data_IF_600235389587
#
_entry.id   IF_600235389587
#
_cell.length_a   1.000
_cell.length_b   1.000
_cell.length_c   1.000
_cell.angle_alpha   90.00
_cell.angle_beta   90.00
_cell.angle_gamma   90.00
#
_symmetry.space_group_name_H-M   'P 1'
#
loop_
_entity.id
_entity.type
_entity.pdbx_description
1 polymer ?
#
# COMPACT_ATOMS: atom_id res chain seq x y z
N UNK A 1 13.31 -7.14 -20.58
CA UNK A 1 12.62 -6.79 -19.36
C UNK A 1 13.11 -7.74 -18.54
N UNK A 2 13.76 -7.38 -17.50
CA UNK A 2 14.03 -8.21 -15.91
C UNK A 2 13.04 -9.17 -15.55
N UNK A 3 13.36 -10.37 -15.08
CA UNK A 3 11.93 -11.49 -14.99
C UNK A 3 11.65 -11.11 -13.34
N UNK A 4 10.61 -10.74 -13.15
CA UNK A 4 9.66 -10.65 -11.62
C UNK A 4 9.39 -11.93 -11.97
N UNK A 5 9.67 -12.86 -10.62
CA UNK A 5 9.18 -13.99 -9.78
C UNK A 5 7.99 -13.13 -9.05
N UNK A 6 6.95 -13.95 -9.22
CA UNK A 6 5.87 -14.15 -8.12
C UNK A 6 5.58 -15.24 -7.38
N UNK A 7 5.98 -15.28 -5.51
CA UNK A 7 5.48 -16.56 -5.28
C UNK A 7 4.76 -16.23 -3.63
N UNK A 8 4.69 -17.09 -3.33
CA UNK A 8 4.27 -16.88 -1.90
C UNK A 8 4.55 -16.15 -0.64
N UNK A 9 4.91 -15.72 0.01
CA UNK A 9 5.98 -15.19 0.93
C UNK A 9 6.62 -16.48 1.63
N UNK A 10 7.72 -16.31 2.30
CA UNK A 10 8.46 -17.04 3.12
C UNK A 10 8.83 -16.11 4.13
N UNK A 11 9.46 -16.77 5.69
CA UNK A 11 9.48 -16.36 6.82
C UNK A 11 10.70 -15.31 6.75
N UNK A 12 11.60 -15.71 5.80
CA UNK A 12 13.10 -14.89 5.51
C UNK A 12 12.50 -13.25 4.68
N UNK A 13 11.04 -13.40 4.07
CA UNK A 13 10.98 -12.20 3.37
C UNK A 13 10.48 -11.05 4.68
N UNK A 14 10.06 -11.57 5.80
CA UNK A 14 8.90 -11.12 6.14
C UNK A 14 9.83 -9.40 6.96
N UNK A 15 10.81 -9.72 7.48
CA UNK A 15 11.96 -8.88 7.61
C UNK A 15 12.34 -7.02 6.91
N UNK A 16 12.93 -8.22 5.89
CA UNK A 16 12.90 -7.27 4.56
C UNK A 16 11.75 -6.28 3.99
N UNK A 17 10.80 -7.22 4.35
CA UNK A 17 9.29 -6.33 3.50
C UNK A 17 9.01 -5.08 4.39
N UNK A 18 8.98 -5.17 5.84
CA UNK A 18 8.69 -4.33 7.03
C UNK A 18 9.77 -3.05 6.95
N UNK A 19 10.65 -3.60 6.21
CA UNK A 19 11.94 -2.39 5.99
C UNK A 19 11.63 -1.35 5.10
N UNK A 20 11.02 -1.68 3.97
CA UNK A 20 10.27 -1.53 2.66
C UNK A 20 9.91 0.35 3.12
N UNK A 21 10.35 1.36 2.10
CA UNK A 21 9.64 2.54 2.42
C UNK A 21 8.01 2.35 1.88
N UNK A 22 7.26 2.52 3.01
CA UNK A 22 5.58 2.08 2.56
C UNK A 22 5.36 3.48 1.73
N UNK A 23 5.66 4.68 2.22
CA UNK A 23 5.55 6.20 2.24
C UNK A 23 5.15 5.96 0.22
N UNK A 24 5.10 6.72 -0.05
CA UNK A 24 4.39 7.76 -1.35
C UNK A 24 4.82 9.19 -1.41
N UNK A 25 5.00 9.61 -2.54
CA UNK A 25 5.05 10.82 -2.78
C UNK A 25 3.78 11.47 -4.14
N UNK A 26 3.35 12.38 -3.26
CA UNK A 26 2.08 12.99 -4.73
C UNK A 26 1.91 13.85 -4.94
N UNK A 27 2.19 14.98 -6.15
CA UNK A 27 1.59 15.86 -6.29
C UNK A 27 0.00 16.14 -6.80
N UNK A 28 -0.61 15.39 -6.36
CA UNK A 28 -2.03 15.52 -6.87
C UNK A 28 -3.33 14.44 -5.55
N UNK A 29 -4.62 14.72 -5.01
CA UNK A 29 -4.65 14.09 -4.25
C UNK A 29 -6.60 14.38 -5.16
N UNK A 30 -7.20 13.22 -4.31
CA UNK A 30 -8.70 13.17 -4.52
C UNK A 30 -9.37 14.11 -3.13
N UNK A 31 -9.89 14.98 -3.31
CA UNK A 31 -10.39 16.01 -2.36
C UNK A 31 -12.12 15.36 -2.27
N UNK A 32 -12.66 14.61 -1.45
CA UNK A 32 -14.04 14.19 -1.23
C UNK A 32 -14.78 15.34 -0.79
N UNK A 33 -16.08 15.33 -1.42
CA UNK A 33 -17.19 16.46 -0.90
C UNK A 33 -18.28 15.65 -0.58
N UNK A 34 -18.11 15.48 0.99
CA UNK A 34 -19.39 14.64 1.23
C UNK A 34 -20.81 15.99 1.04
N UNK A 35 -22.16 15.18 0.19
CA UNK A 35 -23.55 15.79 0.53
C UNK A 35 -24.48 14.68 0.88
N UNK A 36 -24.91 15.66 2.39
CA UNK A 36 -25.53 14.70 3.19
C UNK A 36 -27.15 15.26 3.52
N UNK A 37 -28.14 15.12 2.49
CA UNK A 37 -29.24 15.88 2.52
C UNK A 37 -30.04 14.23 3.10
N UNK A 38 -31.29 14.55 3.65
CA UNK A 38 -32.07 13.82 4.36
C UNK A 38 -32.77 12.77 3.24
N UNK A 39 -32.16 11.45 3.08
CA UNK A 39 -32.60 10.11 2.22
C UNK A 39 -31.80 10.41 1.31
N UNK A 40 -30.50 11.68 1.44
CA UNK A 40 -29.17 10.47 -0.14
C UNK A 40 -28.14 11.26 0.63
N UNK A 41 -27.53 10.17 0.71
CA UNK A 41 -26.20 10.42 0.62
C UNK A 41 -25.38 10.13 -0.50
N UNK A 42 -24.20 11.18 -0.59
CA UNK A 42 -23.31 10.84 -1.75
C UNK A 42 -21.66 11.36 -1.87
N UNK A 43 -21.35 11.77 -2.61
CA UNK A 43 -19.53 11.96 -2.47
C UNK A 43 -19.20 12.36 -3.90
N UNK A 44 -18.57 13.65 -3.90
CA UNK A 44 -18.19 13.99 -5.07
C UNK A 44 -16.64 14.01 -4.95
N UNK A 45 -15.92 13.11 -5.96
CA UNK A 45 -14.18 13.07 -5.76
C UNK A 45 -13.70 14.22 -6.76
N UNK A 46 -13.00 15.28 -6.65
CA UNK A 46 -11.82 15.94 -7.54
C UNK A 46 -10.56 15.77 -7.35
N UNK A 47 -10.20 15.19 -8.35
CA UNK A 47 -8.59 15.70 -8.58
C UNK A 47 -8.47 17.25 -8.56
N UNK A 48 -7.17 17.32 -7.54
CA UNK A 48 -6.60 18.45 -6.75
C UNK A 48 -5.34 18.81 -7.34
N UNK A 49 -4.42 19.29 -7.86
CA UNK A 49 -3.01 19.70 -7.95
C UNK A 49 -2.83 19.81 -6.67
N UNK A 50 -1.91 19.91 -5.43
CA UNK A 50 -1.22 20.45 -4.44
C UNK A 50 -0.20 21.27 -4.70
N UNK A 51 0.18 22.50 -3.81
CA UNK A 51 1.13 23.77 -3.92
C UNK A 51 2.30 23.18 -3.82
N UNK A 52 2.83 21.82 -3.33
CA UNK A 52 3.60 20.74 -3.43
C UNK A 52 3.37 19.13 -3.14
N UNK A 53 4.55 18.94 -3.43
CA UNK A 53 4.97 17.16 -3.17
C UNK A 53 4.02 17.18 -1.78
N UNK A 54 3.57 16.27 -1.48
CA UNK A 54 3.03 16.27 -0.52
C UNK A 54 3.98 14.31 -0.26
N UNK A 55 4.59 14.38 0.64
CA UNK A 55 5.13 12.29 1.08
C UNK A 55 3.94 12.29 1.93
N UNK A 56 3.23 10.96 1.81
CA UNK A 56 2.40 10.37 2.52
C UNK A 56 2.99 9.27 2.95
N UNK A 57 2.85 8.99 4.48
CA UNK A 57 2.88 7.53 5.18
C UNK A 57 1.89 6.53 4.78
N UNK A 58 2.41 5.25 4.85
CA UNK A 58 1.03 4.08 4.80
C UNK A 58 0.57 4.18 6.27
N UNK A 59 -0.85 4.03 6.73
CA UNK A 59 -1.54 4.45 7.64
C UNK A 59 -1.48 2.75 8.83
N UNK A 60 -0.85 2.12 7.97
CA UNK A 60 -0.86 0.54 9.00
C UNK A 60 1.14 0.92 8.89
N UNK A 61 0.64 0.27 10.70
CA UNK A 61 2.51 0.33 10.63
C UNK A 61 3.09 -1.06 10.20
N UNK A 62 4.52 -1.09 9.29
CA UNK A 62 5.34 -2.52 8.55
C UNK A 62 5.22 -2.94 9.99
N UNK A 63 5.50 -3.18 11.35
CA UNK A 63 5.22 -3.85 12.30
C UNK A 63 4.10 -4.94 12.24
N UNK A 64 3.03 -4.71 11.56
CA UNK A 64 1.66 -5.35 11.41
C UNK A 64 1.80 -6.34 10.49
N UNK A 65 2.97 -6.32 9.95
CA UNK A 65 3.52 -7.36 8.98
C UNK A 65 4.14 -8.43 9.69
N UNK A 66 5.07 -8.38 10.50
CA UNK A 66 5.65 -8.82 11.13
C UNK A 66 5.06 -9.70 12.10
N UNK A 67 4.16 -9.18 12.56
CA UNK A 67 2.75 -9.58 13.59
C UNK A 67 1.98 -10.75 13.04
N UNK A 68 1.31 -10.12 12.54
CA UNK A 68 0.38 -11.03 11.72
C UNK A 68 0.24 -11.71 10.16
N UNK A 69 1.61 -11.56 9.10
CA UNK A 69 1.50 -11.80 7.67
C UNK A 69 0.56 -13.69 8.29
N UNK A 70 0.97 -14.49 8.90
CA UNK A 70 0.42 -15.75 8.89
C UNK A 70 -1.07 -15.78 9.08
N UNK A 71 -1.96 -14.84 9.78
CA UNK A 71 -3.13 -14.76 9.70
C UNK A 71 -3.51 -14.08 8.55
N UNK A 72 -3.12 -13.56 7.55
CA UNK A 72 -3.49 -12.98 6.48
C UNK A 72 -4.30 -14.31 5.31
N UNK A 73 -4.84 -13.61 4.85
CA UNK A 73 -5.84 -15.06 3.77
C UNK A 73 -4.58 -15.10 2.41
N UNK A 74 -3.70 -14.49 2.50
CA UNK A 74 -2.64 -14.27 1.25
C UNK A 74 -1.25 -13.00 1.60
N UNK A 75 -0.23 -13.77 1.41
CA UNK A 75 0.95 -12.61 1.12
C UNK A 75 1.52 -13.20 -0.17
N UNK A 76 1.42 -12.16 -0.98
CA UNK A 76 2.20 -12.56 -2.31
C UNK A 76 3.71 -11.13 -2.78
N UNK A 77 4.86 -12.14 -2.84
CA UNK A 77 6.14 -11.07 -2.92
C UNK A 77 6.60 -10.94 -4.21
N UNK A 78 7.25 -9.99 -4.73
CA UNK A 78 7.72 -9.44 -6.05
C UNK A 78 9.32 -9.86 -5.71
N UNK A 79 9.97 -10.55 -6.94
CA UNK A 79 11.31 -11.11 -6.76
C UNK A 79 12.06 -10.63 -7.88
N UNK A 80 13.14 -9.71 -7.61
CA UNK A 80 14.11 -9.37 -9.03
C UNK A 80 15.29 -9.90 -8.29
N UNK A 81 15.86 -10.72 -9.81
CA UNK A 81 17.79 -10.91 -9.20
C UNK A 81 17.44 -11.83 -8.07
N UNK A 82 16.70 -12.23 -7.23
CA UNK A 82 17.07 -13.24 -5.85
C UNK A 82 16.39 -12.49 -4.56
N UNK A 83 16.40 -10.76 -5.25
CA UNK A 83 16.20 -9.77 -3.93
C UNK A 83 14.32 -9.55 -4.13
N UNK A 84 13.73 -9.44 -2.69
CA UNK A 84 12.54 -9.05 -2.90
C UNK A 84 12.07 -7.37 -2.88
N UNK A 85 11.20 -6.99 -3.86
CA UNK A 85 11.22 -5.69 -4.69
C UNK A 85 9.46 -5.28 -4.36
N UNK A 86 8.84 -5.92 -3.71
CA UNK A 86 7.39 -5.52 -3.45
C UNK A 86 6.67 -6.94 -3.07
N UNK A 87 5.86 -6.16 -2.11
CA UNK A 87 4.70 -7.91 -2.04
C UNK A 87 3.27 -7.16 -1.68
N UNK A 88 2.13 -8.08 -1.86
CA UNK A 88 0.88 -7.13 -1.34
C UNK A 88 -0.21 -8.28 -0.73
N UNK A 89 -0.67 -7.87 0.16
CA UNK A 89 -1.44 -8.96 1.40
C UNK A 89 -3.22 -8.80 1.01
N UNK A 90 -3.94 -10.13 1.22
CA UNK A 90 -5.16 -10.35 1.52
C UNK A 90 -5.26 -10.20 2.95
N UNK A 91 -5.83 -9.51 3.13
CA UNK A 91 -5.75 -9.25 5.11
C UNK A 91 -7.22 -9.01 5.35
#
# INVERSE_FOLDING_TARGET
MPEIEIRPVIPEDIDVLAKMDHSYTSDHVWQMDSHFVSGQTGAVFREVRLPRKAKVDYPRSPQSLIKHWESYSGVLVAVLSGEPVGYTSLV
#
